data_IF_956025961099
#
_entry.id   IF_956025961099
#
_cell.length_a   1.000
_cell.length_b   1.000
_cell.length_c   1.000
_cell.angle_alpha   90.00
_cell.angle_beta   90.00
_cell.angle_gamma   90.00
#
_symmetry.space_group_name_H-M   'P 1'
#
loop_
_entity.id
_entity.type
_entity.pdbx_description
1 polymer ?
#
# COMPACT_ATOMS: atom_id res chain seq x y z
N UNK A 1 27.10 1.66 14.21
CA UNK A 1 25.58 1.21 13.42
C UNK A 1 25.23 0.05 13.44
N UNK A 2 24.44 -0.58 14.74
CA UNK A 2 24.26 -2.18 14.61
C UNK A 2 23.48 -2.50 12.84
N UNK A 3 23.78 -3.85 12.30
CA UNK A 3 23.46 -3.99 11.40
C UNK A 3 22.23 -4.63 11.28
N UNK A 4 20.82 -4.50 10.72
CA UNK A 4 19.49 -4.21 10.76
C UNK A 4 19.47 -6.01 10.17
N UNK A 5 18.97 -7.01 11.59
CA UNK A 5 18.91 -8.38 11.18
C UNK A 5 17.54 -8.19 9.87
N UNK A 6 17.69 -9.23 9.11
CA UNK A 6 16.91 -9.61 8.45
C UNK A 6 15.92 -10.45 8.53
N UNK A 7 14.74 -10.37 8.20
CA UNK A 7 13.35 -11.12 8.62
C UNK A 7 14.10 -12.69 8.15
N UNK A 8 14.06 -13.92 9.07
CA UNK A 8 14.35 -15.33 9.03
C UNK A 8 13.77 -15.78 7.69
N UNK A 9 14.02 -16.55 6.97
CA UNK A 9 13.71 -17.26 5.79
C UNK A 9 11.98 -17.94 6.49
N UNK A 10 12.48 -18.93 7.07
CA UNK A 10 11.35 -19.74 7.64
C UNK A 10 10.18 -18.88 8.56
N UNK A 11 10.28 -17.66 8.96
CA UNK A 11 9.39 -16.32 8.97
C UNK A 11 8.53 -16.05 8.23
N UNK A 12 9.71 -15.52 7.01
CA UNK A 12 8.87 -15.35 6.00
C UNK A 12 8.04 -16.33 5.17
N UNK A 13 8.54 -17.15 5.26
CA UNK A 13 7.22 -18.13 4.70
C UNK A 13 6.23 -18.08 5.42
N UNK A 14 5.94 -18.22 6.74
CA UNK A 14 5.43 -18.08 7.57
C UNK A 14 4.01 -16.86 7.57
N UNK A 15 4.65 -15.51 7.17
CA UNK A 15 4.42 -14.20 6.47
C UNK A 15 3.35 -14.42 5.48
N UNK A 16 3.92 -15.33 4.37
CA UNK A 16 3.77 -15.51 2.82
C UNK A 16 2.20 -16.30 2.93
N UNK A 17 2.06 -17.24 3.70
CA UNK A 17 0.92 -18.24 3.90
C UNK A 17 -0.69 -17.35 4.88
N UNK A 18 -0.21 -16.27 5.18
CA UNK A 18 -1.27 -15.46 5.99
C UNK A 18 -2.14 -15.03 4.96
N UNK A 19 -1.97 -14.70 3.74
CA UNK A 19 -3.13 -14.25 3.09
C UNK A 19 -2.98 -14.79 1.77
N UNK A 20 -2.97 -16.21 1.60
CA UNK A 20 -2.91 -16.88 0.07
C UNK A 20 -2.18 -16.45 -0.50
N UNK A 21 -1.10 -15.63 -0.98
CA UNK A 21 0.06 -15.34 -1.84
C UNK A 21 -0.91 -13.87 -2.51
N UNK A 22 -1.55 -13.21 -1.77
CA UNK A 22 -2.37 -12.10 -2.21
C UNK A 22 -1.70 -10.84 -0.93
N UNK A 23 -1.07 -8.99 -1.24
CA UNK A 23 -0.92 -8.23 -0.61
C UNK A 23 -2.17 -7.89 0.37
N UNK A 24 -1.54 -8.20 1.57
CA UNK A 24 -2.80 -7.91 2.31
C UNK A 24 -3.44 -6.53 2.49
N UNK A 25 -2.40 -5.14 1.77
CA UNK A 25 -3.27 -3.95 1.29
C UNK A 25 -4.33 -3.80 0.55
N UNK A 26 -3.75 -3.91 -1.12
CA UNK A 26 -3.99 -4.08 -1.82
C UNK A 26 -5.29 -5.22 -2.92
N UNK A 27 -4.91 -6.33 -1.65
CA UNK A 27 -5.59 -7.60 -2.47
C UNK A 27 -5.30 -7.94 -3.90
N UNK A 28 -3.71 -7.41 -4.20
CA UNK A 28 -3.41 -7.27 -5.62
C UNK A 28 -2.78 -9.29 -5.35
N UNK A 29 -2.65 -9.99 -6.38
CA UNK A 29 -2.02 -11.25 -6.25
C UNK A 29 -0.34 -11.19 -6.26
N UNK A 30 -0.03 -12.10 -5.43
CA UNK A 30 1.64 -11.81 -5.12
C UNK A 30 2.36 -12.57 -6.19
N UNK A 31 3.11 -12.81 -6.34
CA UNK A 31 4.03 -13.97 -6.91
C UNK A 31 5.39 -14.34 -5.70
N UNK A 32 5.48 -15.49 -5.21
CA UNK A 32 6.79 -16.21 -3.99
C UNK A 32 8.29 -15.62 -4.68
N UNK A 33 8.03 -16.35 -5.81
CA UNK A 33 9.56 -16.35 -6.25
C UNK A 33 9.79 -15.28 -7.86
N UNK A 34 8.75 -14.00 -7.96
CA UNK A 34 8.94 -12.57 -8.65
C UNK A 34 11.21 -12.63 -8.83
N UNK A 35 11.30 -12.40 -10.02
CA UNK A 35 13.00 -12.02 -10.17
C UNK A 35 12.56 -10.74 -9.98
N UNK A 36 13.82 -9.77 -9.67
CA UNK A 36 14.37 -8.46 -9.00
C UNK A 36 13.89 -7.64 -10.58
N UNK A 37 12.83 -6.66 -10.10
CA UNK A 37 11.92 -6.13 -11.43
C UNK A 37 10.41 -6.36 -11.76
N UNK A 38 10.20 -7.79 -11.92
CA UNK A 38 9.08 -8.42 -11.94
C UNK A 38 7.83 -8.04 -11.09
N UNK A 39 6.77 -7.82 -12.19
CA UNK A 39 5.24 -7.36 -11.81
C UNK A 39 4.94 -8.49 -10.33
N UNK A 40 4.52 -8.07 -9.75
CA UNK A 40 3.86 -8.89 -8.38
C UNK A 40 4.74 -9.58 -7.51
N UNK A 41 5.90 -8.77 -7.56
CA UNK A 41 7.16 -9.63 -6.19
C UNK A 41 6.53 -9.16 -4.94
N UNK A 42 6.96 -9.53 -3.87
CA UNK A 42 6.14 -9.92 -2.77
C UNK A 42 7.61 -8.85 -1.72
N UNK A 43 6.91 -8.23 -0.73
CA UNK A 43 7.99 -7.73 0.68
C UNK A 43 7.36 -8.14 1.46
N UNK A 44 8.36 -8.30 3.11
CA UNK A 44 7.31 -8.33 4.40
C UNK A 44 7.70 -7.28 5.02
N UNK A 45 6.14 -6.81 5.02
CA UNK A 45 5.82 -5.18 5.79
C UNK A 45 6.00 -5.84 6.95
N UNK A 46 6.52 -4.48 7.55
CA UNK A 46 5.84 -4.22 8.97
C UNK A 46 4.62 -3.42 9.37
N UNK A 47 3.22 -3.63 10.30
CA UNK A 47 2.19 -2.91 10.82
C UNK A 47 3.14 -1.90 11.53
N UNK A 48 3.68 -1.63 12.32
CA UNK A 48 4.36 -1.37 13.04
C UNK A 48 6.05 -0.92 12.88
N UNK A 49 6.27 -0.17 11.81
CA UNK A 49 8.02 0.23 11.23
C UNK A 49 8.83 -0.19 12.13
N UNK A 50 9.60 -1.14 12.20
CA UNK A 50 10.98 -1.29 12.95
C UNK A 50 11.77 -0.10 13.65
N UNK A 51 11.84 0.86 12.50
CA UNK A 51 12.26 2.65 13.12
C UNK A 51 11.57 3.10 13.83
N UNK A 52 10.59 2.66 14.32
CA UNK A 52 9.21 3.01 15.16
C UNK A 52 9.02 1.55 16.78
N UNK A 53 10.11 1.13 16.92
CA UNK A 53 10.33 -0.26 17.43
C UNK A 53 9.25 -0.94 17.61
N UNK A 54 9.39 -1.69 15.88
CA UNK A 54 8.48 -2.66 15.77
C UNK A 54 8.89 -4.08 15.79
N UNK A 55 8.41 -4.96 16.17
CA UNK A 55 8.69 -6.12 16.67
C UNK A 55 9.32 -7.31 15.57
N UNK A 56 10.01 -7.90 15.01
CA UNK A 56 9.87 -9.07 14.07
C UNK A 56 9.41 -10.11 14.61
N UNK A 57 8.00 -9.94 15.17
CA UNK A 57 6.96 -10.72 15.79
C UNK A 57 5.91 -11.32 14.15
N UNK A 58 5.53 -12.56 14.34
CA UNK A 58 4.72 -12.81 13.11
C UNK A 58 3.57 -11.55 12.92
N UNK A 59 2.87 -11.47 14.24
CA UNK A 59 1.92 -10.85 14.12
C UNK A 59 1.98 -9.28 14.12
N UNK A 60 3.35 -8.70 13.79
CA UNK A 60 3.60 -7.40 13.51
C UNK A 60 4.28 -7.46 11.59
N UNK A 61 4.23 -8.95 11.25
CA UNK A 61 4.43 -8.92 9.62
C UNK A 61 3.46 -9.30 8.79
N UNK A 62 3.34 -8.62 7.75
CA UNK A 62 2.46 -9.29 6.31
C UNK A 62 3.34 -9.11 5.17
N UNK A 63 2.78 -9.92 4.50
CA UNK A 63 3.40 -9.64 3.11
C UNK A 63 2.15 -8.81 2.09
N UNK A 64 3.31 -7.90 1.55
CA UNK A 64 3.05 -7.14 0.68
C UNK A 64 3.28 -7.01 -0.99
N UNK A 65 3.14 -5.85 -2.03
CA UNK A 65 3.74 -5.82 -3.16
C UNK A 65 4.35 -4.30 -2.55
N UNK A 66 5.27 -4.22 -3.39
CA UNK A 66 6.17 -2.96 -3.03
C UNK A 66 5.69 -1.97 -2.98
N UNK A 67 4.89 -1.08 -3.84
CA UNK A 67 3.96 -0.13 -3.93
C UNK A 67 3.41 0.32 -2.53
N UNK A 68 2.84 -1.07 -1.71
CA UNK A 68 2.18 -0.70 -0.47
C UNK A 68 3.12 -1.11 0.78
N UNK A 69 4.56 -1.44 0.68
CA UNK A 69 5.50 -1.35 1.32
C UNK A 69 5.90 -0.40 1.35
N UNK A 70 6.31 0.72 0.70
CA UNK A 70 6.45 1.82 0.61
C UNK A 70 5.70 3.04 1.12
N UNK A 71 4.73 2.92 0.69
CA UNK A 71 3.17 3.71 1.23
C UNK A 71 3.39 3.76 3.11
N UNK A 72 3.76 2.38 3.41
CA UNK A 72 3.57 2.33 4.97
C UNK A 72 4.95 2.59 5.20
N UNK A 73 6.32 2.59 4.70
CA UNK A 73 7.54 3.25 5.36
C UNK A 73 7.76 4.20 5.69
N UNK A 74 7.59 5.15 4.46
CA UNK A 74 7.58 6.79 4.59
C UNK A 74 6.56 7.73 4.81
N UNK A 75 5.51 7.00 5.65
CA UNK A 75 4.69 7.76 6.31
C UNK A 75 5.08 8.05 7.90
N UNK A 76 5.30 9.15 8.35
CA UNK A 76 5.42 9.77 9.80
C UNK A 76 3.92 9.52 10.14
N UNK A 77 2.70 10.21 9.64
CA UNK A 77 1.92 10.01 10.22
C UNK A 77 0.76 8.86 10.32
N UNK A 78 -0.11 8.27 11.57
CA UNK A 78 -0.89 7.85 11.27
C UNK A 78 -2.02 8.54 10.06
N UNK A 79 -2.46 9.61 10.19
CA UNK A 79 -2.70 10.09 9.58
C UNK A 79 -2.94 9.76 8.13
N UNK A 80 -1.88 10.27 7.38
CA UNK A 80 -0.98 9.51 6.50
C UNK A 80 -1.41 8.60 5.48
N UNK A 81 -0.80 7.83 6.66
CA UNK A 81 -0.89 6.00 6.26
C UNK A 81 -2.46 5.68 6.20
N UNK A 82 -3.28 6.48 6.75
CA UNK A 82 -5.11 6.28 6.92
C UNK A 82 -5.21 6.82 5.37
N UNK A 83 -5.14 7.66 4.71
CA UNK A 83 -5.15 8.20 3.52
C UNK A 83 -4.59 7.89 2.68
N UNK A 84 -3.44 7.12 2.73
CA UNK A 84 -3.07 6.55 1.43
C UNK A 84 -3.26 4.91 1.38
N UNK A 85 -3.81 4.44 2.46
CA UNK A 85 -4.60 2.79 2.24
C UNK A 85 -6.50 3.48 1.63
N UNK A 86 -6.79 3.62 2.16
CA UNK A 86 -7.87 4.68 1.50
C UNK A 86 -7.73 4.75 0.06
N UNK A 87 -7.06 5.60 -0.44
CA UNK A 87 -6.30 6.18 -1.87
C UNK A 87 -6.26 4.59 -2.66
N UNK A 88 -5.36 3.83 -1.97
CA UNK A 88 -5.30 2.27 -2.92
C UNK A 88 -6.79 1.48 -2.47
N UNK A 89 -7.64 1.35 -1.68
CA UNK A 89 -8.60 0.98 -1.80
C UNK A 89 -9.64 1.58 -3.07
N UNK A 90 -9.61 3.01 -2.73
CA UNK A 90 -10.58 3.59 -3.71
C UNK A 90 -10.34 3.37 -4.59
N UNK A 91 -9.00 2.93 -5.49
CA UNK A 91 -8.57 2.45 -7.11
C UNK A 91 -8.84 1.21 -6.93
N UNK A 92 -8.66 0.28 -6.22
CA UNK A 92 -9.42 -1.49 -6.29
C UNK A 92 -10.91 -1.01 -6.65
N UNK A 93 -11.31 0.02 -6.29
CA UNK A 93 -12.80 -0.24 -6.48
C UNK A 93 -13.24 0.45 -7.43
N UNK A 94 -12.37 1.77 -8.03
CA UNK A 94 -12.77 2.17 -9.23
C UNK A 94 -12.34 1.30 -10.38
N UNK A 95 -10.85 0.19 -10.46
CA UNK A 95 -11.23 -0.52 -11.28
C UNK A 95 -11.97 -1.94 -11.37
N UNK A 96 -12.12 -1.71 -10.16
CA UNK A 96 -13.53 -3.40 -9.98
C UNK A 96 -14.90 -2.67 -10.93
N UNK A 97 -15.14 -1.18 -11.44
CA UNK A 97 -16.25 -0.55 -11.39
C UNK A 97 -17.41 -1.06 -10.46
N UNK A 98 -16.77 -1.13 -9.29
CA UNK A 98 -18.12 -1.15 -8.33
C UNK A 98 -19.11 0.13 -8.05
N UNK A 99 -20.27 0.11 -7.60
CA UNK A 99 -21.17 1.58 -7.32
C UNK A 99 -20.31 2.56 -6.91
N UNK A 100 -19.35 1.91 -5.58
CA UNK A 100 -18.80 3.06 -4.82
C UNK A 100 -17.52 3.47 -6.20
N UNK A 101 -16.65 2.73 -6.87
CA UNK A 101 -15.66 2.98 -7.69
C UNK A 101 -16.15 4.13 -8.73
N UNK A 102 -17.21 4.29 -9.22
CA UNK A 102 -17.87 5.16 -10.16
C UNK A 102 -18.77 5.92 -9.78
N UNK A 103 -18.83 6.08 -8.30
CA UNK A 103 -19.07 7.89 -7.63
C UNK A 103 -17.85 8.06 -7.27
N UNK A 104 -16.52 7.26 -6.56
CA UNK A 104 -15.10 8.00 -6.67
C UNK A 104 -14.55 8.36 -8.11
N UNK A 105 -14.94 7.89 -9.07
CA UNK A 105 -14.51 8.72 -10.53
C UNK A 105 -15.13 9.88 -10.58
N UNK A 106 -16.31 9.87 -10.69
CA UNK A 106 -17.21 11.37 -11.04
C UNK A 106 -16.56 12.31 -9.71
N UNK A 107 -16.40 11.81 -8.07
CA UNK A 107 -15.77 13.05 -7.65
C UNK A 107 -14.74 13.62 -8.03
N UNK A 108 -13.96 12.78 -8.37
CA UNK A 108 -12.04 12.79 -8.93
C UNK A 108 -11.85 13.70 -9.81
N UNK A 109 -13.10 13.08 -11.06
CA UNK A 109 -13.12 14.42 -12.36
C UNK A 109 -13.58 15.76 -12.13
N UNK A 110 -14.69 15.73 -10.95
CA UNK A 110 -15.55 17.02 -10.87
C UNK A 110 -13.90 17.83 -9.84
N UNK A 111 -13.55 17.22 -9.08
CA UNK A 111 -12.80 18.00 -8.08
C UNK A 111 -11.38 18.49 -9.00
N UNK A 112 -10.88 17.97 -10.08
CA UNK A 112 -10.32 17.93 -11.17
C UNK A 112 -10.22 19.12 -11.91
N UNK A 113 -11.90 19.53 -12.64
CA UNK A 113 -12.20 20.61 -12.70
C UNK A 113 -12.13 21.91 -12.36
N UNK A 114 -12.78 21.65 -11.08
CA UNK A 114 -12.54 22.90 -9.91
C UNK A 114 -11.52 23.52 -9.95
N UNK A 115 -10.70 22.51 -9.44
CA UNK A 115 -9.38 23.31 -9.02
C UNK A 115 -8.29 24.05 -10.98
N UNK A 116 -9.17 23.48 -11.66
CA UNK A 116 -8.77 23.81 -12.62
C UNK A 116 -9.06 25.48 -13.34
N UNK A 117 -10.69 25.31 -12.95
CA UNK A 117 -11.73 26.71 -12.90
C UNK A 117 -11.00 27.77 -11.68
N UNK A 118 -10.39 27.31 -10.79
CA UNK A 118 -9.97 28.43 -9.57
C UNK A 118 -8.83 29.08 -10.05
N UNK A 119 -8.16 28.03 -10.89
CA UNK A 119 -6.84 28.75 -11.26
C UNK A 119 -6.95 29.80 -12.09
N UNK A 120 -7.81 29.37 -13.05
CA UNK A 120 -8.26 30.55 -14.45
C UNK A 120 -9.22 31.80 -13.64
N UNK A 121 -9.80 31.55 -13.40
CA UNK A 121 -10.38 33.09 -12.60
C UNK A 121 -9.54 33.55 -11.46
N UNK A 122 -8.30 33.33 -11.18
CA UNK A 122 -7.53 33.77 -10.39
C UNK A 122 -6.39 35.02 -11.54
N UNK A 123 -6.45 34.29 -12.45
CA UNK A 123 -5.90 35.02 -13.77
C UNK A 123 -6.20 35.91 -14.57
N UNK A 124 -7.94 36.23 -14.39
CA UNK A 124 -8.40 37.34 -15.47
C UNK A 124 -8.50 38.47 -14.05
#
# INVERSE_FOLDING_TARGET
MNKRKSVPKSLREKVWSLVSGRCHICGKRLKKNAKKGEYGGWHVGHIKAHARGGSQAIGNLLPTCRDCNLILKHSGSKRIKKILRLGVWGEAEIRGKTKLGKQLSVLYRNRKLERVRRRNDKKG
#
